data_IF_775510661810
#
_entry.id   IF_775510661810
#
_cell.length_a   1.000
_cell.length_b   1.000
_cell.length_c   1.000
_cell.angle_alpha   90.00
_cell.angle_beta   90.00
_cell.angle_gamma   90.00
#
_symmetry.space_group_name_H-M   'P 1'
#
loop_
_entity.id
_entity.type
_entity.pdbx_description
1 polymer ?
#
# COMPACT_ATOMS: atom_id res chain seq x y z
N UNK A 1 -22.20 -2.92 -12.77
CA UNK A 1 -22.93 -3.03 -12.15
C UNK A 1 -22.25 -2.13 -10.99
N UNK A 2 -22.88 -2.12 -10.16
CA UNK A 2 -22.13 -1.43 -9.01
C UNK A 2 -22.68 -1.93 -7.48
N UNK A 3 -21.38 -1.90 -6.57
CA UNK A 3 -21.41 -2.83 -5.23
C UNK A 3 -22.20 -1.21 -4.42
N UNK A 4 -23.46 -1.40 -3.18
CA UNK A 4 -23.43 -0.56 -2.61
C UNK A 4 -22.04 0.04 -1.80
N UNK A 5 -22.22 1.21 -1.35
CA UNK A 5 -21.04 1.83 -0.67
C UNK A 5 -20.56 1.43 0.78
N UNK A 6 -21.08 0.62 1.54
CA UNK A 6 -21.36 0.12 2.79
C UNK A 6 -20.41 -1.16 2.57
N UNK A 7 -21.01 -1.93 1.61
CA UNK A 7 -20.36 -3.49 0.77
C UNK A 7 -19.21 -2.80 0.40
N UNK A 8 -18.73 -2.27 -0.06
CA UNK A 8 -17.56 -1.50 -0.04
C UNK A 8 -16.36 -1.76 0.89
N UNK A 9 -16.33 -0.71 1.44
CA UNK A 9 -15.86 0.02 2.52
C UNK A 9 -15.87 -1.37 3.58
N UNK A 10 -16.41 -2.06 3.98
CA UNK A 10 -16.70 -3.14 4.24
C UNK A 10 -15.50 -4.45 3.97
N UNK A 11 -15.75 -4.21 2.62
CA UNK A 11 -15.00 -5.71 1.77
C UNK A 11 -13.73 -5.07 1.72
N UNK A 12 -13.35 -3.68 1.94
CA UNK A 12 -12.37 -2.57 0.65
C UNK A 12 -11.33 -2.20 2.08
N UNK A 13 -11.90 -1.82 3.33
CA UNK A 13 -10.95 -0.48 4.04
C UNK A 13 -9.72 -1.22 4.61
N UNK A 14 -9.72 -2.26 4.81
CA UNK A 14 -8.44 -2.81 5.07
C UNK A 14 -7.02 -2.41 4.14
N UNK A 15 -7.73 -2.60 2.60
CA UNK A 15 -6.72 -3.00 1.68
C UNK A 15 -6.29 -1.14 1.24
N UNK A 16 -7.53 -0.25 1.29
CA UNK A 16 -7.13 0.92 0.82
C UNK A 16 -6.59 1.34 2.08
N UNK A 17 -6.25 0.85 3.11
CA UNK A 17 -5.49 1.80 4.26
C UNK A 17 -4.38 1.44 4.32
N UNK A 18 -4.10 -0.03 3.74
CA UNK A 18 -2.71 -0.34 3.57
C UNK A 18 -2.05 0.18 2.31
N UNK A 19 -2.43 0.21 1.62
CA UNK A 19 -2.21 1.44 0.04
C UNK A 19 -1.64 3.14 0.73
N UNK A 20 -2.82 3.32 1.29
CA UNK A 20 -1.96 4.62 1.96
C UNK A 20 -0.76 4.81 2.91
N UNK A 21 -1.09 3.60 3.97
CA UNK A 21 0.18 3.50 4.90
C UNK A 21 1.52 3.39 4.61
N UNK A 22 1.23 1.94 3.28
CA UNK A 22 2.76 1.97 2.69
C UNK A 22 3.51 2.98 2.12
N UNK A 23 2.45 3.67 1.45
CA UNK A 23 3.38 5.05 0.74
C UNK A 23 3.52 6.22 1.56
N UNK A 24 2.57 6.50 2.50
CA UNK A 24 2.50 7.98 3.73
C UNK A 24 3.47 7.44 4.79
N UNK A 25 3.14 6.43 5.33
CA UNK A 25 4.21 5.79 6.91
C UNK A 25 3.43 6.52 7.79
N UNK A 26 2.27 7.13 7.69
CA UNK A 26 1.19 7.84 8.66
C UNK A 26 -0.11 7.05 8.79
N UNK A 27 -0.39 6.35 9.95
CA UNK A 27 -1.91 6.35 10.14
C UNK A 27 -3.08 7.22 9.72
N UNK A 28 -2.71 8.75 10.14
CA UNK A 28 -3.69 9.41 9.98
C UNK A 28 -4.32 10.03 8.49
N UNK A 29 -3.15 9.98 7.52
CA UNK A 29 -2.80 10.42 6.60
C UNK A 29 -3.55 9.36 5.70
N UNK A 30 -3.01 7.80 5.87
CA UNK A 30 -3.63 6.73 5.58
C UNK A 30 -5.16 6.34 5.88
N UNK A 31 -5.60 7.12 6.71
CA UNK A 31 -6.84 7.43 6.96
C UNK A 31 -8.09 7.77 6.08
N UNK A 32 -7.00 9.27 5.75
CA UNK A 32 -7.45 10.60 4.72
C UNK A 32 -7.78 10.11 3.52
N UNK A 33 -6.21 8.97 3.18
CA UNK A 33 -6.56 8.23 1.84
C UNK A 33 -8.14 7.63 1.50
N UNK A 34 -7.97 6.61 2.99
CA UNK A 34 -9.25 5.80 2.83
C UNK A 34 -10.74 6.60 2.30
N UNK A 35 -10.86 7.04 3.20
CA UNK A 35 -11.78 8.58 3.40
C UNK A 35 -12.51 8.98 2.22
N UNK A 36 -11.33 9.18 1.69
CA UNK A 36 -11.12 10.22 0.00
C UNK A 36 -11.86 9.65 -1.15
N UNK A 37 -11.08 7.89 -0.98
CA UNK A 37 -11.31 6.94 -1.78
C UNK A 37 -12.57 6.68 -1.64
N UNK A 38 -13.22 6.00 -0.55
CA UNK A 38 -14.79 5.81 -0.48
C UNK A 38 -15.71 6.53 -0.95
N UNK A 39 -15.65 8.21 -0.77
CA UNK A 39 -16.31 9.07 -1.05
C UNK A 39 -16.09 9.33 -2.49
N UNK A 40 -15.21 9.36 -2.86
CA UNK A 40 -15.33 9.47 -4.57
C UNK A 40 -15.99 8.15 -5.26
N UNK A 41 -15.95 7.25 -4.69
CA UNK A 41 -16.53 5.91 -4.93
C UNK A 41 -18.40 5.81 -4.80
N UNK A 42 -18.69 6.62 -3.77
CA UNK A 42 -19.80 6.79 -3.45
C UNK A 42 -20.77 7.73 -4.35
N UNK A 43 -19.75 8.65 -5.13
CA UNK A 43 -20.21 9.98 -5.55
C UNK A 43 -19.91 9.65 -7.39
N UNK A 44 -19.54 8.17 -7.33
CA UNK A 44 -18.99 7.85 -8.82
C UNK A 44 -20.32 7.59 -9.68
N UNK A 45 -20.81 8.09 -10.82
CA UNK A 45 -21.92 7.81 -11.50
C UNK A 45 -21.64 6.55 -12.83
N UNK A 46 -20.68 6.10 -12.50
CA UNK A 46 -20.71 4.96 -13.76
C UNK A 46 -20.50 3.40 -12.99
N UNK A 47 -21.02 2.76 -13.97
CA UNK A 47 -21.06 1.44 -13.41
C UNK A 47 -19.58 0.83 -13.93
N UNK A 48 -19.09 -0.47 -13.28
CA UNK A 48 -18.35 -1.01 -13.23
C UNK A 48 -18.41 -2.31 -13.81
N UNK A 49 -17.58 -2.89 -14.39
CA UNK A 49 -17.84 -4.10 -15.74
C UNK A 49 -17.62 -5.58 -14.39
N UNK A 50 -16.77 -5.58 -13.36
CA UNK A 50 -16.53 -6.51 -12.55
C UNK A 50 -16.34 -6.00 -11.25
N UNK A 51 -16.42 -6.86 -10.36
CA UNK A 51 -15.13 -6.76 -8.98
C UNK A 51 -14.08 -6.80 -8.70
N UNK A 52 -13.42 -7.08 -9.86
CA UNK A 52 -11.74 -7.06 -9.99
C UNK A 52 -11.79 -5.02 -10.72
N UNK A 53 -12.98 -4.99 -11.96
CA UNK A 53 -12.50 -3.61 -11.92
C UNK A 53 -12.51 -2.40 -11.19
N UNK A 54 -13.55 -2.67 -10.21
CA UNK A 54 -13.97 -2.00 -8.90
C UNK A 54 -12.68 -1.92 -8.17
N UNK A 55 -12.07 -3.10 -7.50
CA UNK A 55 -10.73 -3.03 -6.82
C UNK A 55 -9.68 -2.45 -7.42
N UNK A 56 -9.55 -2.68 -8.89
CA UNK A 56 -8.41 -1.95 -9.50
C UNK A 56 -8.70 -0.53 -9.16
N UNK A 57 -10.13 0.59 -9.83
CA UNK A 57 -9.99 1.67 -9.84
C UNK A 57 -10.08 2.23 -8.22
N UNK A 58 -10.40 1.27 -7.32
CA UNK A 58 -10.15 1.61 -5.53
C UNK A 58 -8.45 1.86 -5.32
N UNK A 59 -8.02 0.94 -6.00
CA UNK A 59 -6.44 0.80 -5.57
C UNK A 59 -5.84 2.27 -6.13
N UNK A 60 -6.56 2.65 -7.80
CA UNK A 60 -5.59 4.01 -8.39
C UNK A 60 -6.43 4.97 -7.76
N UNK A 61 -7.45 4.92 -7.07
CA UNK A 61 -7.87 6.33 -6.58
C UNK A 61 -6.97 7.05 -5.60
N UNK A 62 -6.98 5.82 -4.32
CA UNK A 62 -5.84 5.74 -3.28
C UNK A 62 -4.39 6.29 -3.68
N UNK A 63 -3.92 5.32 -4.51
CA UNK A 63 -2.40 5.61 -5.08
C UNK A 63 -2.49 7.06 -5.60
N UNK A 64 -3.16 7.87 -5.94
CA UNK A 64 -3.41 9.04 -6.63
C UNK A 64 -3.58 9.90 -5.52
N UNK A 65 -4.57 9.87 -4.44
CA UNK A 65 -4.62 10.46 -3.33
C UNK A 65 -3.34 10.48 -2.52
N UNK A 66 -2.65 9.09 -2.44
CA UNK A 66 -1.52 9.23 -1.64
C UNK A 66 -0.06 10.04 -2.22
N UNK A 67 -0.36 10.15 -3.30
CA UNK A 67 0.74 10.93 -4.31
C UNK A 67 0.45 12.04 -3.89
N UNK A 68 -0.85 12.48 -3.76
CA UNK A 68 -1.23 14.35 -3.35
C UNK A 68 -0.70 14.90 -1.82
N UNK A 69 -0.85 13.92 -1.15
CA UNK A 69 -0.62 14.09 0.04
C UNK A 69 1.10 14.02 0.21
N UNK A 70 1.68 13.16 -0.44
CA UNK A 70 3.20 13.26 -0.42
C UNK A 70 3.88 14.77 -0.55
N UNK A 71 3.05 15.04 -2.18
CA UNK A 71 3.63 16.46 -3.02
C UNK A 71 3.33 17.93 -1.97
N UNK A 72 2.02 17.77 -1.15
CA UNK A 72 1.68 18.55 -0.32
C UNK A 72 2.33 18.73 1.14
N UNK A 73 3.07 17.76 1.72
CA UNK A 73 3.33 17.28 3.20
C UNK A 73 4.43 16.53 3.40
N UNK A 74 5.83 16.62 2.24
CA UNK A 74 6.66 15.70 2.27
C UNK A 74 7.65 16.33 3.37
N UNK A 75 7.09 17.51 3.88
CA UNK A 75 8.46 18.10 4.85
C UNK A 75 7.40 17.21 6.29
N UNK A 76 5.83 16.78 6.35
CA UNK A 76 5.41 16.06 7.36
C UNK A 76 6.66 15.24 8.14
N UNK A 77 6.27 15.38 10.07
CA UNK A 77 6.92 14.15 10.40
C UNK A 77 5.95 12.83 10.83
N UNK A 78 6.45 11.64 9.94
CA UNK A 78 6.04 10.96 9.80
C UNK A 78 5.84 9.98 11.75
N UNK A 79 5.15 9.31 11.55
CA UNK A 79 5.02 8.80 13.27
C UNK A 79 5.71 7.35 13.19
N UNK A 80 6.58 7.45 14.25
CA UNK A 80 7.73 6.61 14.72
C UNK A 80 7.04 5.14 14.07
N UNK A 81 8.05 4.01 13.94
CA UNK A 81 7.16 2.71 13.65
C UNK A 81 6.75 1.91 14.72
N UNK A 82 7.89 2.26 15.74
CA UNK A 82 7.22 1.66 17.42
C UNK A 82 5.93 1.77 17.70
N UNK A 83 5.83 3.51 17.63
CA UNK A 83 4.23 3.16 18.32
C UNK A 83 3.16 2.95 16.78
N UNK A 84 3.82 2.89 15.85
CA UNK A 84 2.58 2.54 14.53
C UNK A 84 2.31 1.08 14.60
N UNK A 85 3.72 0.30 15.08
CA UNK A 85 4.04 -1.36 15.51
C UNK A 85 3.33 -1.78 16.54
N UNK A 86 2.87 -0.97 17.58
CA UNK A 86 1.75 -1.01 18.89
C UNK A 86 0.51 -1.66 18.51
N UNK A 87 0.19 -1.27 17.74
CA UNK A 87 -1.15 -1.43 17.06
C UNK A 87 -1.67 -2.56 16.23
N UNK A 88 -0.99 -2.87 16.05
CA UNK A 88 -1.59 -3.91 14.87
C UNK A 88 -1.28 -5.05 15.12
N UNK A 89 -2.07 -5.88 15.44
CA UNK A 89 -2.19 -7.80 15.44
C UNK A 89 -1.31 -8.01 15.02
N UNK A 90 -0.10 -8.77 15.84
CA UNK A 90 0.99 -9.67 14.85
C UNK A 90 0.48 -11.22 15.07
N UNK A 91 -0.51 -11.86 14.19
CA UNK A 91 -0.03 -13.81 14.45
C UNK A 91 0.99 -14.00 15.10
N UNK A 92 2.43 -13.74 14.20
CA UNK A 92 3.53 -14.59 13.64
C UNK A 92 4.64 -13.21 14.43
N UNK A 93 5.68 -13.46 14.93
CA UNK A 93 6.84 -12.42 15.06
C UNK A 93 7.40 -12.03 13.61
N UNK A 94 7.82 -13.36 12.44
CA UNK A 94 8.06 -13.25 11.70
C UNK A 94 7.44 -12.34 10.43
N UNK A 95 5.89 -12.30 10.65
CA UNK A 95 4.71 -11.15 10.15
C UNK A 95 5.73 -9.66 10.56
N UNK A 96 5.96 -9.78 12.05
CA UNK A 96 5.80 -8.01 12.09
C UNK A 96 7.43 -8.01 11.98
N UNK A 97 8.68 -8.85 11.69
CA UNK A 97 9.65 -8.45 10.93
C UNK A 97 9.56 -7.62 9.31
N UNK A 98 8.83 -8.71 9.04
CA UNK A 98 9.00 -8.82 7.34
C UNK A 98 7.85 -7.30 7.15
N UNK A 99 7.06 -6.92 8.26
CA UNK A 99 6.33 -5.79 7.71
C UNK A 99 7.12 -4.42 8.15
N UNK A 100 8.12 -4.67 9.54
CA UNK A 100 8.82 -3.68 9.61
C UNK A 100 9.45 -2.95 8.30
N UNK A 101 9.91 -4.49 7.96
CA UNK A 101 11.40 -4.08 6.81
C UNK A 101 10.57 -3.29 5.80
N UNK A 102 9.49 -3.60 5.51
CA UNK A 102 8.58 -3.28 4.25
C UNK A 102 8.73 -1.91 4.04
N UNK A 103 8.00 -1.81 5.24
CA UNK A 103 7.43 -0.05 5.65
C UNK A 103 8.86 0.60 5.96
N UNK A 104 10.08 -0.14 6.52
CA UNK A 104 11.04 0.82 6.59
C UNK A 104 11.85 1.06 5.00
N UNK A 105 11.36 0.45 3.91
CA UNK A 105 11.90 0.76 2.55
C UNK A 105 11.36 2.19 2.09
N UNK A 106 12.02 2.74 1.15
CA UNK A 106 11.58 4.25 0.09
C UNK A 106 10.18 3.70 -0.43
N UNK A 107 9.44 4.52 0.15
CA UNK A 107 8.03 4.45 -0.71
C UNK A 107 7.72 4.10 -1.93
N UNK A 108 8.51 4.15 -2.71
CA UNK A 108 8.92 3.81 -3.90
C UNK A 108 9.09 2.19 -4.19
N UNK A 109 10.01 1.82 -3.36
CA UNK A 109 9.84 0.25 -3.18
C UNK A 109 8.93 -0.16 -2.07
N UNK A 110 8.49 0.13 -1.54
CA UNK A 110 7.44 -0.32 -0.23
C UNK A 110 5.74 -1.01 -0.82
N UNK A 111 5.73 0.30 -2.49
CA UNK A 111 4.34 0.05 -2.92
C UNK A 111 4.47 -1.38 -4.30
N UNK A 112 5.18 -0.97 -4.56
CA UNK A 112 5.85 -2.19 -5.00
C UNK A 112 5.70 -3.89 -5.29
N UNK A 113 5.81 -3.96 -3.73
CA UNK A 113 5.92 -4.75 -2.95
C UNK A 113 4.86 -4.88 -2.88
N UNK A 114 4.08 -4.18 -2.04
CA UNK A 114 2.77 -4.35 -1.58
C UNK A 114 2.12 -4.58 -2.60
N UNK A 115 1.69 -3.89 -3.93
CA UNK A 115 0.83 -4.54 -4.77
C UNK A 115 1.83 -5.92 -5.61
N UNK A 116 2.37 -6.21 -5.46
CA UNK A 116 2.72 -7.56 -6.03
C UNK A 116 2.42 -8.61 -5.12
N UNK A 117 2.98 -8.55 -3.79
CA UNK A 117 2.74 -9.79 -3.04
C UNK A 117 1.56 -9.68 -2.14
N UNK A 118 1.03 -8.52 -1.98
CA UNK A 118 -0.37 -8.33 -0.91
C UNK A 118 -1.53 -8.35 -1.52
N UNK A 119 -1.72 -7.56 -2.56
CA UNK A 119 -2.79 -7.00 -3.21
C UNK A 119 -2.46 -8.24 -4.72
N UNK A 120 -1.73 -9.37 -5.22
CA UNK A 120 -1.54 -10.04 -6.16
C UNK A 120 -1.53 -9.25 -7.54
N UNK A 121 -1.30 -8.23 -7.65
CA UNK A 121 -1.08 -7.76 -9.26
C UNK A 121 0.20 -8.02 -10.23
N UNK A 122 -0.01 -8.13 -11.04
CA UNK A 122 1.19 -8.44 -11.90
C UNK A 122 1.92 -7.41 -12.27
N UNK A 123 2.95 -7.36 -12.44
CA UNK A 123 3.63 -6.20 -13.08
C UNK A 123 3.21 -5.62 -14.28
N UNK A 124 2.11 -5.77 -15.37
CA UNK A 124 1.69 -5.24 -15.95
C UNK A 124 0.21 -4.08 -15.02
N UNK A 125 -0.22 -4.79 -14.29
CA UNK A 125 -1.01 -4.11 -13.73
C UNK A 125 -0.40 -3.18 -12.82
N UNK A 126 0.52 -3.24 -11.97
CA UNK A 126 1.20 -2.34 -11.27
C UNK A 126 2.19 -0.97 -11.90
N UNK A 127 2.50 -1.41 -13.41
CA UNK A 127 3.07 -0.38 -14.51
C UNK A 127 1.41 0.89 -14.11
N UNK A 128 0.55 0.00 -14.70
CA UNK A 128 -0.73 1.12 -15.01
C UNK A 128 -1.33 1.49 -13.69
N UNK A 129 -1.45 1.11 -12.64
CA UNK A 129 -1.85 1.72 -11.42
C UNK A 129 -0.30 3.08 -11.02
N UNK A 130 0.74 2.99 -11.03
CA UNK A 130 1.73 3.73 -10.61
C UNK A 130 2.21 4.71 -11.75
N UNK A 131 1.68 4.73 -12.81
CA UNK A 131 1.99 5.01 -14.35
C UNK A 131 3.59 5.04 -14.95
N UNK A 132 4.15 3.46 -14.49
CA UNK A 132 5.15 3.57 -14.90
C UNK A 132 5.38 2.62 -15.75
N UNK A 133 6.46 1.90 -16.85
CA UNK A 133 6.77 1.45 -17.89
C UNK A 133 7.22 0.35 -16.73
N UNK A 134 6.82 -1.53 -17.59
CA UNK A 134 7.32 -2.26 -16.93
C UNK A 134 8.65 -2.83 -16.45
N UNK A 135 9.40 -2.34 -16.92
CA UNK A 135 10.58 -2.15 -16.61
C UNK A 135 11.26 -1.82 -15.46
N UNK A 136 10.40 -0.38 -15.26
CA UNK A 136 10.36 0.20 -14.15
C UNK A 136 9.89 -0.43 -12.70
N UNK A 137 8.77 -1.09 -12.79
CA UNK A 137 8.22 -2.13 -12.23
C UNK A 137 9.44 -3.19 -11.64
N UNK A 138 10.05 -4.35 -12.81
CA UNK A 138 10.27 -5.10 -12.41
C UNK A 138 12.39 -4.72 -11.79
N UNK A 139 12.40 -3.46 -11.94
CA UNK A 139 13.81 -2.72 -11.61
C UNK A 139 13.58 -2.39 -9.78
N UNK A 140 12.47 -2.23 -9.52
CA UNK A 140 12.08 -1.45 -8.31
C UNK A 140 11.80 -3.13 -7.15
N UNK A 141 11.15 -3.62 -7.88
CA UNK A 141 10.71 -5.49 -7.31
C UNK A 141 12.46 -5.84 -7.48
N UNK A 142 12.83 -5.94 -8.17
CA UNK A 142 14.53 -6.25 -7.76
C UNK A 142 15.42 -5.53 -6.42
N UNK A 143 15.39 -3.79 -6.72
CA UNK A 143 15.97 -4.19 -5.63
C UNK A 143 15.18 -4.04 -3.83
N UNK A 144 13.48 -4.07 -4.09
CA UNK A 144 13.87 -3.99 -3.02
C UNK A 144 13.80 -5.38 -2.47
N UNK A 145 13.27 -6.51 -3.11
CA UNK A 145 13.51 -7.53 -2.61
C UNK A 145 15.51 -7.83 -2.17
N UNK A 146 16.43 -7.18 -3.04
CA UNK A 146 17.84 -6.89 -2.47
C UNK A 146 17.43 -6.47 -0.97
N UNK A 147 17.00 -4.85 -0.78
CA UNK A 147 16.85 -4.17 0.59
C UNK A 147 16.67 -5.27 1.43
N UNK A 148 15.56 -5.82 1.45
CA UNK A 148 14.36 -6.61 2.43
C UNK A 148 15.44 -7.88 2.79
N UNK A 149 16.12 -8.48 1.90
CA UNK A 149 16.92 -10.01 1.82
C UNK A 149 18.38 -9.59 2.28
N UNK A 150 18.89 -8.50 2.78
CA UNK A 150 19.65 -8.12 3.08
C UNK A 150 19.44 -7.50 5.05
N UNK A 151 18.26 -6.55 5.16
CA UNK A 151 17.91 -6.92 6.37
C UNK A 151 17.28 -8.00 7.07
N UNK A 152 16.34 -8.96 6.76
CA UNK A 152 15.98 -9.91 7.44
C UNK A 152 17.54 -10.81 7.29
N UNK A 153 18.17 -11.14 6.35
CA UNK A 153 19.72 -11.64 6.50
C UNK A 153 20.43 -11.54 7.67
N UNK A 154 20.86 -10.21 8.29
CA UNK A 154 21.27 -9.51 9.27
C UNK A 154 20.19 -9.90 10.45
N UNK A 155 19.62 -9.41 10.65
CA UNK A 155 18.54 -9.88 12.17
C UNK A 155 18.41 -11.78 12.35
N UNK A 156 18.49 -12.32 11.21
CA UNK A 156 18.11 -13.99 11.76
C UNK A 156 19.64 -14.47 11.90
N UNK A 157 20.45 -13.61 11.52
CA UNK A 157 22.24 -14.15 12.31
C UNK A 157 22.50 -13.40 13.42
N UNK A 158 22.11 -12.32 13.73
CA UNK A 158 21.69 -11.73 14.99
C UNK A 158 21.60 -12.71 16.18
N UNK A 159 20.57 -14.06 15.88
CA UNK A 159 19.95 -14.93 16.45
C UNK A 159 20.61 -16.12 16.74
N UNK A 160 21.55 -16.72 15.93
CA UNK A 160 22.39 -17.40 15.96
C UNK A 160 23.55 -17.46 16.89
#
# INVERSE_FOLDING_TARGET
>A
MKIDTEQVIETYKDRIFAIGLTMLKNPDDAEDVAQETFLKYHTYKKDFESKKHIESWLSKVAINKAKDIQRKFWKRKQVSMEDYMATIPFDRPQDEELFQAVMALPSKYSIVIHLYYYEDYSIKEIAQQLKLNEGNVKVRLSRARQILKEQLKENWNDEE
#
